data_IF_849254629395
#
_entry.id   IF_849254629395
#
_cell.length_a   1.000
_cell.length_b   1.000
_cell.length_c   1.000
_cell.angle_alpha   90.00
_cell.angle_beta   90.00
_cell.angle_gamma   90.00
#
_symmetry.space_group_name_H-M   'P 1'
#
loop_
_entity.id
_entity.type
_entity.pdbx_description
1 polymer ?
#
# COMPACT_ATOMS: atom_id res chain seq x y z
N UNK A 1 1.00 7.42 -55.92
CA UNK A 1 2.65 8.28 -55.44
C UNK A 1 1.49 9.50 -54.97
N UNK A 2 1.50 9.56 -53.51
CA UNK A 2 1.37 10.48 -52.74
C UNK A 2 2.39 11.43 -52.45
N UNK A 3 2.28 12.69 -52.38
CA UNK A 3 3.64 13.82 -51.91
C UNK A 3 3.91 14.17 -50.64
N UNK A 4 4.76 13.98 -49.88
CA UNK A 4 5.49 13.98 -48.46
C UNK A 4 5.41 15.43 -47.98
N UNK A 5 4.49 15.90 -47.49
CA UNK A 5 4.91 17.34 -47.00
C UNK A 5 5.73 17.55 -45.83
N UNK A 6 7.61 17.25 -45.58
CA UNK A 6 8.08 18.16 -44.98
C UNK A 6 7.50 18.69 -43.91
N UNK A 7 7.55 18.78 -42.18
CA UNK A 7 7.11 19.59 -41.25
C UNK A 7 8.69 20.16 -40.72
N UNK A 8 9.15 21.24 -40.72
CA UNK A 8 10.21 21.43 -40.22
C UNK A 8 10.21 21.51 -38.39
N UNK A 9 11.33 21.27 -38.33
CA UNK A 9 11.17 21.23 -36.02
C UNK A 9 11.11 22.71 -35.41
N UNK A 10 10.36 23.25 -34.66
CA UNK A 10 10.22 24.89 -34.35
C UNK A 10 10.84 24.12 -32.99
N UNK A 11 11.94 25.28 -32.46
CA UNK A 11 12.49 26.23 -31.54
C UNK A 11 12.84 25.20 -29.91
N UNK A 12 13.39 24.71 -29.98
CA UNK A 12 14.43 24.89 -28.65
C UNK A 12 13.52 25.50 -27.47
N UNK A 13 12.62 24.92 -26.40
CA UNK A 13 12.41 25.90 -25.57
C UNK A 13 13.34 25.31 -24.56
N UNK A 14 13.86 26.54 -24.13
CA UNK A 14 15.00 26.42 -22.99
C UNK A 14 14.09 26.22 -21.66
N UNK A 15 14.50 25.54 -20.90
CA UNK A 15 13.67 24.98 -19.41
C UNK A 15 14.58 25.79 -18.61
N UNK A 16 14.29 26.75 -17.53
CA UNK A 16 15.32 27.47 -16.71
C UNK A 16 15.27 26.49 -15.23
N UNK A 17 16.95 26.87 -15.19
CA UNK A 17 17.33 26.09 -14.31
C UNK A 17 16.73 25.92 -12.52
N UNK A 18 16.56 24.67 -12.50
CA UNK A 18 16.47 24.51 -11.54
C UNK A 18 17.32 25.11 -9.90
N UNK A 19 16.32 26.22 -9.39
CA UNK A 19 17.18 26.93 -8.44
C UNK A 19 16.75 26.31 -7.01
N UNK A 20 18.31 25.67 -6.68
CA UNK A 20 18.01 24.57 -5.26
C UNK A 20 17.88 26.19 -4.24
N UNK A 21 16.82 25.52 -3.46
CA UNK A 21 16.79 26.25 -2.56
C UNK A 21 17.89 26.22 -1.33
N UNK A 22 19.13 26.84 -1.17
CA UNK A 22 19.54 26.85 -0.23
C UNK A 22 18.87 26.47 1.57
N UNK A 23 19.16 25.48 1.86
CA UNK A 23 18.37 25.42 3.20
C UNK A 23 19.46 26.14 4.56
N UNK A 24 19.01 27.42 5.00
CA UNK A 24 19.57 28.32 6.04
C UNK A 24 19.42 27.60 7.22
N UNK A 25 20.89 27.03 7.95
CA UNK A 25 20.64 26.63 8.99
C UNK A 25 20.23 27.32 10.57
N UNK A 26 18.91 27.39 11.07
CA UNK A 26 18.24 28.49 11.66
C UNK A 26 19.13 28.22 13.12
N UNK A 27 20.25 28.94 13.13
CA UNK A 27 20.64 28.81 14.67
C UNK A 27 20.14 30.22 15.54
N UNK A 28 18.67 29.41 16.59
CA UNK A 28 17.88 29.97 17.19
C UNK A 28 18.96 30.64 18.69
N UNK A 29 18.87 31.14 19.20
CA UNK A 29 19.81 31.77 20.66
C UNK A 29 18.87 31.00 22.01
N UNK A 30 19.80 30.77 22.47
CA UNK A 30 19.33 29.85 23.87
C UNK A 30 18.90 30.81 24.65
N UNK A 31 17.44 30.02 25.50
CA UNK A 31 16.72 30.71 26.11
C UNK A 31 16.92 29.70 27.57
N UNK A 32 17.91 30.19 28.36
CA UNK A 32 17.84 29.85 30.11
C UNK A 32 16.63 30.32 30.46
N UNK A 33 15.60 29.74 30.30
CA UNK A 33 14.32 30.43 32.01
C UNK A 33 13.85 29.37 32.74
N UNK A 34 14.33 28.86 33.58
CA UNK A 34 13.77 27.72 35.00
C UNK A 34 12.35 28.29 35.50
N UNK A 35 11.39 27.47 35.23
CA UNK A 35 10.24 28.01 36.10
C UNK A 35 9.79 26.28 36.20
N UNK A 36 10.13 26.07 37.17
CA UNK A 36 9.77 24.75 38.35
C UNK A 36 8.45 25.11 38.97
N UNK A 37 7.54 25.29 38.09
CA UNK A 37 5.95 25.49 38.80
C UNK A 37 5.59 23.83 39.01
N UNK A 38 5.49 23.60 40.64
CA UNK A 38 4.63 22.58 40.62
C UNK A 38 2.89 22.01 40.32
N UNK A 39 2.61 22.09 39.15
CA UNK A 39 1.27 21.39 38.67
C UNK A 39 1.23 20.13 38.47
N UNK A 40 1.77 19.08 39.05
CA UNK A 40 2.21 17.87 38.58
C UNK A 40 1.69 16.52 38.84
N UNK A 41 -0.05 16.86 39.50
CA UNK A 41 -0.98 15.99 39.83
C UNK A 41 -2.07 15.66 38.91
N UNK A 42 -2.47 16.94 37.94
CA UNK A 42 -3.30 16.37 36.94
C UNK A 42 -2.87 16.60 35.50
N UNK A 43 -2.07 16.22 35.33
CA UNK A 43 -1.09 16.00 34.13
C UNK A 43 -1.71 14.40 33.64
N UNK A 44 -2.62 14.53 32.97
CA UNK A 44 -3.35 13.16 32.62
C UNK A 44 -2.08 12.86 31.53
N UNK A 45 -2.03 11.65 31.62
CA UNK A 45 -0.91 11.05 31.03
C UNK A 45 -1.06 11.06 29.44
N UNK A 46 -1.10 12.07 29.03
CA UNK A 46 -1.26 12.71 27.40
C UNK A 46 -0.43 11.58 26.55
N UNK A 47 0.60 11.10 27.04
CA UNK A 47 1.27 9.69 26.07
C UNK A 47 0.16 7.90 26.16
N UNK A 48 -0.78 7.73 27.56
CA UNK A 48 -1.55 6.91 27.27
C UNK A 48 -2.29 6.72 26.46
N UNK A 49 -2.39 5.58 25.45
CA UNK A 49 -2.88 5.51 23.90
C UNK A 49 -4.37 4.98 25.03
N UNK A 50 -5.45 5.82 23.93
CA UNK A 50 -6.48 5.81 24.96
C UNK A 50 -7.26 3.85 24.13
N UNK A 51 -8.40 3.69 24.93
CA UNK A 51 -8.87 2.33 25.14
C UNK A 51 -9.37 1.62 23.55
N UNK A 52 -9.64 3.16 22.82
CA UNK A 52 -10.43 2.64 21.37
C UNK A 52 -9.28 2.34 20.19
N UNK A 53 -7.99 2.42 20.54
CA UNK A 53 -6.61 2.79 20.07
C UNK A 53 -6.57 0.61 20.09
N UNK A 54 -6.66 0.20 21.28
CA UNK A 54 -6.26 -0.97 22.09
C UNK A 54 -7.18 -2.04 21.40
N UNK A 55 -6.52 -3.01 20.65
CA UNK A 55 -7.39 -4.32 20.04
C UNK A 55 -8.17 -5.08 21.12
N UNK A 56 -8.50 -4.46 22.40
CA UNK A 56 -8.81 -5.09 23.73
C UNK A 56 -10.16 -4.84 24.24
N UNK A 57 -11.08 -5.64 22.96
CA UNK A 57 -12.40 -5.03 22.79
C UNK A 57 -12.86 -5.82 24.16
N UNK A 58 -13.79 -5.42 24.75
CA UNK A 58 -14.27 -6.29 25.85
C UNK A 58 -15.90 -6.29 25.31
N UNK A 59 -16.01 -5.46 24.23
CA UNK A 59 -17.75 -5.49 24.05
C UNK A 59 -18.16 -6.48 22.62
N UNK A 60 -16.57 -7.05 22.13
CA UNK A 60 -17.26 -8.02 21.24
C UNK A 60 -17.38 -9.71 21.45
N UNK A 61 -18.62 -10.01 21.03
CA UNK A 61 -18.63 -11.46 21.38
C UNK A 61 -17.27 -12.54 21.21
N UNK A 62 -16.87 -13.53 22.44
CA UNK A 62 -15.68 -14.06 22.70
C UNK A 62 -15.66 -14.38 21.44
N UNK A 63 -16.39 -15.42 20.56
CA UNK A 63 -16.40 -15.70 19.45
C UNK A 63 -15.53 -15.63 17.97
N UNK A 64 -15.73 -13.86 18.16
CA UNK A 64 -15.59 -13.07 17.38
C UNK A 64 -14.47 -12.23 17.64
N UNK A 65 -14.18 -12.37 18.85
CA UNK A 65 -12.72 -11.78 19.38
C UNK A 65 -11.47 -12.33 18.15
N UNK A 66 -11.07 -13.23 18.23
CA UNK A 66 -9.61 -13.77 17.59
C UNK A 66 -10.06 -13.39 16.13
N UNK A 67 -10.97 -13.33 15.72
CA UNK A 67 -10.98 -13.06 13.54
C UNK A 67 -10.64 -11.60 13.68
N UNK A 68 -11.16 -10.76 14.54
CA UNK A 68 -11.54 -9.18 14.36
C UNK A 68 -9.88 -8.85 14.91
N UNK A 69 -9.20 -9.71 15.96
CA UNK A 69 -7.87 -9.59 16.36
C UNK A 69 -7.09 -9.15 15.16
N UNK A 70 -7.12 -10.60 14.16
CA UNK A 70 -6.16 -11.17 13.69
C UNK A 70 -6.69 -10.13 12.15
N UNK A 71 -7.64 -9.56 11.85
CA UNK A 71 -8.22 -8.87 10.55
C UNK A 71 -7.40 -7.24 10.99
N UNK A 72 -7.58 -7.28 12.61
CA UNK A 72 -6.86 -5.66 12.68
C UNK A 72 -5.63 -5.43 12.39
N UNK A 73 -4.78 -6.42 12.79
CA UNK A 73 -3.50 -6.98 13.42
C UNK A 73 -2.69 -6.87 11.45
N UNK A 74 -3.70 -7.32 10.65
CA UNK A 74 -3.49 -7.87 9.58
C UNK A 74 -3.54 -5.97 8.49
N UNK A 75 -4.77 -5.71 8.65
CA UNK A 75 -5.25 -4.22 8.06
C UNK A 75 -3.73 -3.07 9.02
N UNK A 76 -3.14 -3.54 9.99
CA UNK A 76 -2.23 -2.51 10.62
C UNK A 76 -0.98 -2.80 9.93
N UNK A 77 -0.55 -3.98 9.65
CA UNK A 77 0.39 -4.75 8.72
C UNK A 77 0.54 -4.44 7.79
N UNK A 78 -0.71 -4.17 6.85
CA UNK A 78 -0.59 -4.33 5.35
C UNK A 78 -0.88 -2.33 5.61
N UNK A 79 -1.14 -1.64 6.11
CA UNK A 79 -1.47 -0.11 6.25
C UNK A 79 -0.47 0.13 6.51
N UNK A 80 0.84 -0.41 7.65
CA UNK A 80 1.76 0.39 8.49
C UNK A 80 3.08 -0.78 8.20
N UNK A 81 2.74 -1.48 7.82
CA UNK A 81 3.67 -2.22 7.73
C UNK A 81 4.53 -2.97 9.21
N UNK A 82 3.49 -2.47 10.52
CA UNK A 82 3.32 -3.03 11.86
C UNK A 82 2.07 -3.86 12.04
N UNK A 83 2.17 -4.94 13.20
CA UNK A 83 1.50 -5.24 13.63
C UNK A 83 0.35 -4.86 14.84
N UNK A 84 0.73 -3.60 14.70
CA UNK A 84 0.36 -2.06 16.21
C UNK A 84 0.70 -0.91 15.74
N UNK A 85 -0.50 -0.34 16.34
CA UNK A 85 -0.59 1.33 16.22
C UNK A 85 -0.16 1.48 17.32
N UNK A 86 0.65 1.05 18.20
CA UNK A 86 1.40 1.57 19.44
C UNK A 86 2.51 2.90 19.26
N UNK A 87 3.25 2.13 18.01
CA UNK A 87 4.53 3.44 18.03
C UNK A 87 4.11 4.46 16.87
N UNK A 88 3.35 4.33 16.40
CA UNK A 88 2.21 5.15 15.53
C UNK A 88 1.84 6.21 16.23
N UNK A 89 0.94 5.88 17.16
CA UNK A 89 0.37 6.71 18.46
C UNK A 89 1.61 7.40 19.15
N UNK A 90 2.50 6.88 19.81
CA UNK A 90 3.53 7.55 19.89
C UNK A 90 4.37 8.73 18.85
N UNK A 91 4.71 8.28 17.97
CA UNK A 91 5.30 9.23 17.38
C UNK A 91 4.49 10.41 16.87
N UNK A 92 2.60 10.31 16.88
CA UNK A 92 2.28 11.26 16.20
C UNK A 92 1.89 11.85 17.44
N UNK A 93 2.34 11.58 18.50
CA UNK A 93 2.05 12.69 20.16
C UNK A 93 3.31 12.90 20.74
N UNK A 94 4.91 12.55 20.19
CA UNK A 94 5.65 12.74 20.43
C UNK A 94 6.05 14.83 20.23
N UNK A 95 5.26 15.14 19.42
CA UNK A 95 5.23 16.51 18.99
C UNK A 95 6.68 17.39 18.36
N UNK A 96 6.91 15.89 18.15
CA UNK A 96 8.17 15.97 16.80
C UNK A 96 7.53 16.07 15.67
N UNK A 97 7.65 17.13 14.75
CA UNK A 97 6.96 17.02 13.15
C UNK A 97 7.96 16.35 12.54
N UNK A 98 8.99 16.39 12.76
CA UNK A 98 10.11 15.40 11.74
C UNK A 98 9.73 14.08 11.97
N UNK A 99 9.72 13.54 13.16
CA UNK A 99 9.04 11.86 13.70
C UNK A 99 7.39 11.79 12.55
N UNK A 100 6.66 12.83 12.72
CA UNK A 100 5.64 12.89 11.72
C UNK A 100 5.74 12.87 10.36
N UNK A 101 6.67 13.30 9.53
CA UNK A 101 6.56 13.38 8.15
C UNK A 101 7.45 12.43 7.84
N UNK A 102 8.10 11.47 8.81
CA UNK A 102 9.47 10.14 7.84
C UNK A 102 8.62 9.53 7.83
N UNK A 103 7.46 9.44 9.26
CA UNK A 103 6.17 8.59 8.85
C UNK A 103 5.06 8.49 7.97
N UNK A 104 4.79 10.05 6.98
CA UNK A 104 3.88 9.82 5.80
C UNK A 104 5.01 9.25 5.14
N UNK A 105 6.29 10.09 4.89
CA UNK A 105 7.03 9.72 3.65
C UNK A 105 6.99 8.10 3.97
N UNK A 106 7.23 7.55 4.73
CA UNK A 106 7.34 5.99 4.55
C UNK A 106 6.06 5.52 3.68
N UNK A 107 4.67 6.01 4.38
CA UNK A 107 3.50 5.25 3.60
C UNK A 107 3.29 6.27 2.06
N UNK A 108 3.82 6.60 1.99
CA UNK A 108 3.73 7.77 0.69
C UNK A 108 5.03 6.86 -0.58
N UNK A 109 6.24 6.41 0.29
CA UNK A 109 6.30 5.61 -0.51
C UNK A 109 6.24 4.41 -0.82
N UNK A 110 5.69 3.27 0.16
CA UNK A 110 5.04 2.41 -0.06
C UNK A 110 3.60 2.21 -0.96
N UNK A 111 2.64 3.41 -0.77
CA UNK A 111 1.68 3.42 -1.78
C UNK A 111 2.55 3.93 -3.45
N UNK A 112 3.12 4.16 -3.23
CA UNK A 112 4.24 4.64 -4.54
C UNK A 112 4.53 3.64 -5.52
N UNK A 113 5.19 2.88 -4.80
CA UNK A 113 5.83 1.44 -4.72
C UNK A 113 4.60 0.86 -5.32
N UNK A 114 3.15 0.36 -4.33
CA UNK A 114 2.51 -0.53 -5.32
C UNK A 114 1.34 0.28 -6.16
N UNK A 115 1.67 1.35 -6.40
CA UNK A 115 1.20 2.21 -7.84
C UNK A 115 2.09 1.52 -8.73
N UNK A 116 3.25 1.36 -8.94
CA UNK A 116 4.27 1.20 -9.99
C UNK A 116 3.55 0.13 -10.01
N UNK A 117 3.93 -0.90 -9.11
CA UNK A 117 3.74 -2.87 -9.52
C UNK A 117 2.49 -2.61 -10.06
N UNK A 118 1.43 -2.22 -9.37
CA UNK A 118 -0.06 -1.68 -9.93
C UNK A 118 -0.06 -1.86 -11.17
N UNK A 119 0.54 -0.67 -11.99
CA UNK A 119 0.47 0.13 -13.45
C UNK A 119 0.77 -1.14 -14.46
N UNK A 120 2.43 -1.24 -13.33
CA UNK A 120 3.01 -2.53 -14.25
C UNK A 120 2.43 -3.77 -15.23
N UNK A 121 1.42 -4.40 -13.73
CA UNK A 121 0.45 -5.33 -13.92
C UNK A 121 -0.90 -5.15 -14.87
N UNK A 122 -1.47 -4.44 -14.37
CA UNK A 122 -2.36 -3.69 -15.39
C UNK A 122 -2.07 -3.44 -16.60
N UNK A 123 -0.66 -2.82 -17.21
CA UNK A 123 -0.45 -2.94 -18.76
C UNK A 123 -0.17 -4.19 -19.24
N UNK A 124 0.69 -5.21 -18.26
CA UNK A 124 0.91 -6.55 -19.04
C UNK A 124 -0.70 -7.59 -18.96
N UNK A 125 -1.33 -7.58 -17.90
CA UNK A 125 -3.34 -7.82 -18.27
C UNK A 125 -3.73 -7.31 -19.36
N UNK A 126 -3.51 -5.79 -19.65
CA UNK A 126 -4.40 -5.07 -20.46
C UNK A 126 -3.32 -5.61 -22.53
N UNK A 127 -2.41 -6.10 -22.06
CA UNK A 127 -1.84 -6.73 -23.35
C UNK A 127 -2.11 -8.14 -23.68
N UNK A 128 -2.44 -8.66 -22.23
CA UNK A 128 -2.48 -10.44 -22.64
C UNK A 128 -4.13 -10.29 -22.80
N UNK A 129 -5.09 -9.78 -22.74
CA UNK A 129 -6.17 -9.52 -22.86
C UNK A 129 -6.52 -8.60 -24.95
N UNK A 130 -5.73 -7.91 -24.89
CA UNK A 130 -5.89 -7.68 -26.63
C UNK A 130 -4.93 -7.76 -27.22
N UNK A 131 -4.00 -8.90 -27.24
CA UNK A 131 -3.35 -9.47 -28.04
C UNK A 131 -3.83 -11.10 -27.87
N UNK A 132 -4.02 -11.64 -29.59
CA UNK A 132 -3.79 -13.23 -29.50
C UNK A 132 -2.56 -14.07 -29.00
N UNK A 133 -3.10 -15.36 -28.64
CA UNK A 133 -1.80 -15.85 -28.26
C UNK A 133 -0.72 -16.14 -29.58
N UNK A 134 0.59 -15.67 -29.33
CA UNK A 134 1.70 -16.25 -30.24
C UNK A 134 1.43 -17.58 -31.13
N UNK A 135 1.62 -18.57 -29.81
CA UNK A 135 1.54 -19.64 -29.83
C UNK A 135 0.41 -20.61 -29.23
N UNK A 136 -0.88 -20.87 -29.84
CA UNK A 136 -1.87 -21.15 -29.14
C UNK A 136 -2.00 -22.89 -28.47
N UNK A 137 -1.13 -23.59 -29.48
CA UNK A 137 -0.28 -24.89 -29.06
C UNK A 137 0.20 -24.77 -27.61
N UNK A 138 1.01 -24.12 -27.41
CA UNK A 138 1.83 -24.21 -26.30
C UNK A 138 1.18 -23.51 -25.20
N UNK A 139 0.36 -22.50 -24.71
CA UNK A 139 -0.86 -21.86 -23.79
C UNK A 139 -1.64 -21.11 -24.37
N UNK A 140 -2.35 -22.00 -24.41
CA UNK A 140 -4.03 -20.86 -25.61
C UNK A 140 -4.71 -20.17 -23.67
N UNK A 141 -4.43 -19.23 -23.88
CA UNK A 141 -5.24 -17.94 -22.29
C UNK A 141 -6.64 -17.31 -22.80
N UNK A 142 -6.96 -17.26 -24.75
CA UNK A 142 -8.36 -17.27 -24.56
C UNK A 142 -9.27 -18.58 -24.14
N UNK A 143 -9.00 -19.23 -23.99
CA UNK A 143 -10.09 -19.99 -23.42
C UNK A 143 -10.78 -19.11 -22.38
N UNK A 144 -12.38 -19.53 -22.24
CA UNK A 144 -13.07 -19.08 -21.54
C UNK A 144 -12.67 -18.81 -19.43
N UNK A 145 -12.43 -19.68 -19.31
CA UNK A 145 -11.72 -19.87 -18.00
C UNK A 145 -10.83 -18.88 -17.67
N UNK A 146 -9.51 -19.09 -18.21
CA UNK A 146 -8.42 -18.28 -17.74
C UNK A 146 -8.57 -16.49 -18.51
N UNK A 147 -9.76 -16.68 -19.64
CA UNK A 147 -9.73 -15.16 -19.72
C UNK A 147 -10.96 -14.56 -18.91
N UNK A 148 -11.82 -14.86 -18.73
CA UNK A 148 -12.57 -14.42 -16.85
C UNK A 148 -12.00 -14.10 -15.93
N UNK A 149 -10.91 -15.07 -15.87
CA UNK A 149 -9.53 -14.65 -14.80
C UNK A 149 -8.40 -13.38 -15.05
N UNK A 150 -8.49 -13.28 -16.07
CA UNK A 150 -7.53 -12.00 -16.86
C UNK A 150 -8.61 -10.82 -16.80
N UNK A 151 -9.81 -10.94 -16.76
CA UNK A 151 -10.44 -9.48 -16.68
C UNK A 151 -11.31 -9.43 -15.56
N UNK A 152 -11.38 -10.22 -14.35
CA UNK A 152 -11.54 -9.72 -12.75
C UNK A 152 -9.94 -9.89 -12.69
N UNK A 153 -8.98 -9.71 -12.79
CA UNK A 153 -7.86 -9.15 -12.03
C UNK A 153 -7.46 -8.04 -12.67
N UNK A 154 -8.00 -7.17 -14.01
CA UNK A 154 -7.84 -6.40 -14.42
C UNK A 154 -8.42 -5.31 -13.66
N UNK A 155 -9.76 -6.00 -13.22
CA UNK A 155 -11.12 -4.64 -12.71
C UNK A 155 -10.05 -4.60 -10.66
N UNK A 156 -9.45 -5.62 -10.54
CA UNK A 156 -9.17 -5.80 -9.39
C UNK A 156 -7.93 -4.72 -9.34
N UNK A 157 -7.21 -4.95 -10.14
CA UNK A 157 -6.02 -3.77 -10.69
C UNK A 157 -6.17 -2.50 -10.85
N UNK A 158 -6.78 -2.28 -11.45
CA UNK A 158 -7.64 -0.98 -11.76
C UNK A 158 -7.83 -0.58 -10.45
N UNK A 159 -8.89 -0.90 -9.50
CA UNK A 159 -9.37 -0.55 -8.57
C UNK A 159 -8.28 -0.11 -7.43
N UNK A 160 -7.13 -1.18 -7.27
CA UNK A 160 -5.91 -0.88 -6.61
C UNK A 160 -5.23 0.56 -6.77
N UNK A 161 -5.06 0.40 -8.35
CA UNK A 161 -4.02 1.84 -8.44
C UNK A 161 -5.19 2.87 -8.24
N UNK A 162 -6.34 2.73 -8.80
CA UNK A 162 -7.20 4.16 -8.12
C UNK A 162 -7.22 4.44 -6.85
N UNK A 163 -7.28 3.64 -6.16
CA UNK A 163 -7.57 3.69 -4.18
C UNK A 163 -5.55 4.29 -3.97
N UNK A 164 -4.99 3.93 -4.47
CA UNK A 164 -3.80 3.91 -4.29
C UNK A 164 -3.46 5.56 -4.34
N UNK A 165 -3.95 6.04 -5.97
CA UNK A 165 -3.74 7.31 -6.17
C UNK A 165 -4.74 8.36 -4.95
N UNK A 166 -6.03 7.96 -4.76
CA UNK A 166 -6.36 8.76 -3.86
C UNK A 166 -6.17 8.32 -2.26
N UNK A 167 -5.35 7.43 -1.91
CA UNK A 167 -4.33 7.36 -0.67
C UNK A 167 -3.14 8.36 -0.87
N UNK A 168 -2.31 8.42 -2.48
CA UNK A 168 -1.69 9.40 -2.03
C UNK A 168 -1.96 11.19 -2.05
N UNK A 169 -3.25 11.06 -2.49
CA UNK A 169 -3.58 12.75 -2.28
C UNK A 169 -4.24 12.76 -0.55
N UNK A 170 -4.54 12.16 -0.16
CA UNK A 170 -5.18 11.91 1.18
C UNK A 170 -3.78 12.25 2.06
N UNK A 171 -2.57 11.05 1.95
CA UNK A 171 -1.77 11.47 2.69
C UNK A 171 -0.95 12.63 2.09
N UNK A 172 -0.99 13.61 1.25
CA UNK A 172 -0.79 14.86 1.10
C UNK A 172 -1.58 15.92 1.59
N UNK A 173 -2.91 15.60 1.87
CA UNK A 173 -4.06 16.87 2.18
C UNK A 173 -3.54 16.43 3.63
N UNK A 174 -3.30 15.32 4.35
CA UNK A 174 -3.14 15.36 5.93
C UNK A 174 -2.26 16.40 6.58
N UNK A 175 -2.44 17.08 7.94
CA UNK A 175 -1.83 17.26 8.43
C UNK A 175 -1.94 17.11 10.07
N UNK A 176 -0.74 17.05 10.84
CA UNK A 176 -0.49 16.25 11.85
C UNK A 176 -2.01 16.93 12.59
N UNK A 177 -2.08 17.72 13.20
CA UNK A 177 -3.59 18.33 13.81
C UNK A 177 -4.88 17.68 13.21
N UNK A 178 -5.19 17.52 12.05
CA UNK A 178 -6.11 16.55 11.60
C UNK A 178 -6.03 15.30 11.63
N UNK A 179 -4.84 14.73 11.63
CA UNK A 179 -4.90 13.04 12.08
C UNK A 179 -5.91 13.55 13.53
N UNK A 180 -4.83 13.96 14.58
CA UNK A 180 -5.31 14.18 15.86
C UNK A 180 -6.63 14.16 16.21
N UNK A 181 -7.15 14.92 15.09
CA UNK A 181 -8.67 15.65 15.77
C UNK A 181 -9.39 14.24 15.02
N UNK A 182 -9.58 14.19 13.72
CA UNK A 182 -10.21 13.27 12.90
C UNK A 182 -10.25 11.80 13.54
N UNK A 183 -8.79 11.02 13.55
CA UNK A 183 -8.38 9.72 14.12
C UNK A 183 -8.46 9.34 15.33
N UNK A 184 -9.14 10.34 16.22
CA UNK A 184 -9.08 10.34 18.06
C UNK A 184 -10.17 9.91 18.26
N UNK A 185 -11.52 10.38 17.12
CA UNK A 185 -12.99 10.62 17.82
C UNK A 185 -13.29 9.12 18.26
N UNK A 186 -13.45 8.61 16.84
CA UNK A 186 -14.15 7.03 17.40
C UNK A 186 -13.71 5.86 16.62
N UNK A 187 -13.69 4.96 16.67
CA UNK A 187 -13.30 3.57 16.07
C UNK A 187 -13.57 3.14 14.97
N UNK A 188 -14.81 3.81 14.55
CA UNK A 188 -14.98 2.91 13.11
C UNK A 188 -14.15 4.12 11.85
N UNK A 189 -13.69 5.15 12.51
CA UNK A 189 -13.12 6.01 11.65
C UNK A 189 -11.65 5.46 11.22
N UNK A 190 -10.88 4.63 12.51
CA UNK A 190 -9.41 4.28 12.26
C UNK A 190 -9.42 2.85 11.37
N UNK A 191 -10.60 2.16 11.36
CA UNK A 191 -10.65 1.18 10.72
C UNK A 191 -11.16 1.80 9.45
N UNK A 192 -11.71 2.62 9.28
CA UNK A 192 -12.01 2.91 7.87
C UNK A 192 -10.73 3.01 6.86
N UNK A 193 -10.05 4.53 7.69
CA UNK A 193 -8.72 4.50 7.65
C UNK A 193 -7.43 3.54 6.88
N UNK A 194 -7.38 2.69 8.07
CA UNK A 194 -6.54 1.72 7.82
C UNK A 194 -7.18 0.90 6.61
N UNK A 195 -8.22 0.32 6.50
CA UNK A 195 -9.24 -0.33 5.24
C UNK A 195 -8.79 0.64 3.64
N UNK A 196 -8.44 1.73 4.18
CA UNK A 196 -8.45 2.64 3.06
C UNK A 196 -7.24 2.86 1.90
N UNK A 197 -6.29 2.87 3.37
CA UNK A 197 -4.56 2.77 3.19
C UNK A 197 -4.27 1.25 2.89
N UNK A 198 -4.85 0.18 3.44
CA UNK A 198 -4.40 -1.01 2.87
C UNK A 198 -5.41 -1.56 1.95
N UNK A 199 -6.06 -0.66 0.94
CA UNK A 199 -7.18 -1.27 -0.33
C UNK A 199 -6.64 -1.20 -1.22
N UNK A 200 -4.80 -0.45 -1.83
CA UNK A 200 -4.51 -0.78 -2.89
C UNK A 200 -3.49 -1.79 -2.66
N UNK A 201 -2.98 -2.20 -1.46
CA UNK A 201 -2.04 -3.49 -1.13
C UNK A 201 -3.20 -4.68 -1.61
N UNK A 202 -4.34 -4.59 -1.09
CA UNK A 202 -5.16 -6.01 -1.01
C UNK A 202 -5.82 -6.16 -2.26
N UNK A 203 -6.58 -5.12 -3.18
CA UNK A 203 -7.03 -5.13 -4.15
C UNK A 203 -5.43 -5.40 -5.35
N UNK A 204 -4.37 -4.84 -5.32
CA UNK A 204 -3.05 -5.51 -6.06
C UNK A 204 -3.11 -6.67 -6.01
N UNK A 205 -3.11 -7.12 -4.91
CA UNK A 205 -2.78 -8.10 -4.40
C UNK A 205 -3.84 -9.76 -4.95
N UNK A 206 -4.73 -8.94 -4.48
CA UNK A 206 -5.87 -10.63 -4.98
C UNK A 206 -5.94 -10.14 -6.98
N UNK A 207 -5.66 -9.13 -7.24
CA UNK A 207 -6.13 -9.28 -8.43
C UNK A 207 -4.15 -9.75 -9.40
N UNK A 208 -2.90 -9.49 -8.51
CA UNK A 208 -2.25 -10.93 -9.13
C UNK A 208 -2.66 -12.49 -8.74
N UNK A 209 -3.11 -12.73 -7.37
CA UNK A 209 -3.75 -14.15 -7.70
C UNK A 209 -3.85 -14.35 -8.26
N UNK A 210 -5.42 -13.56 -8.83
CA UNK A 210 -6.16 -14.26 -9.79
C UNK A 210 -5.50 -13.98 -11.39
N UNK A 211 -4.61 -13.55 -11.59
CA UNK A 211 -3.63 -13.20 -12.50
C UNK A 211 -3.15 -14.94 -12.90
N UNK A 212 -2.07 -15.31 -11.26
CA UNK A 212 -2.18 -16.35 -11.19
C UNK A 212 -2.78 -17.62 -11.51
N UNK A 213 -3.48 -17.12 -11.12
CA UNK A 213 -4.69 -18.53 -11.26
C UNK A 213 -4.77 -19.11 -13.03
N UNK A 214 -5.37 -17.16 -13.59
CA UNK A 214 -6.04 -17.56 -15.22
C UNK A 214 -4.51 -18.44 -15.31
N UNK A 215 -3.58 -18.44 -15.37
CA UNK A 215 -1.81 -18.69 -15.91
C UNK A 215 -2.25 -20.52 -15.59
N UNK A 216 -2.26 -20.45 -14.21
CA UNK A 216 -2.37 -22.05 -13.70
C UNK A 216 -3.39 -23.07 -14.90
N UNK A 217 -4.65 -21.99 -14.70
CA UNK A 217 -5.73 -22.76 -15.58
C UNK A 217 -5.21 -22.54 -16.77
N UNK A 218 -4.70 -22.31 -17.40
CA UNK A 218 -4.22 -21.97 -18.83
C UNK A 218 -3.50 -23.35 -19.08
N UNK A 219 -2.37 -23.03 -18.22
CA UNK A 219 -1.49 -24.24 -18.50
C UNK A 219 -1.28 -25.26 -17.72
N UNK A 220 -2.55 -25.78 -17.28
CA UNK A 220 -3.48 -26.96 -16.68
C UNK A 220 -3.60 -28.06 -18.32
N UNK A 221 -4.58 -27.37 -18.98
CA UNK A 221 -5.47 -27.29 -20.34
C UNK A 221 -4.06 -27.87 -21.54
N UNK A 222 -3.12 -27.22 -21.13
CA UNK A 222 -1.48 -27.45 -22.16
C UNK A 222 -1.05 -28.91 -21.77
N UNK A 223 -0.71 -29.16 -22.86
CA UNK A 223 0.07 -30.55 -23.16
C UNK A 223 0.94 -30.30 -23.12
N UNK A 224 2.20 -29.17 -22.86
CA UNK A 224 3.23 -28.90 -22.57
C UNK A 224 3.84 -29.38 -21.05
N UNK A 225 4.70 -30.20 -20.66
CA UNK A 225 5.35 -30.57 -19.46
C UNK A 225 5.77 -29.25 -18.73
N UNK A 226 6.79 -28.58 -19.90
CA UNK A 226 7.69 -27.44 -19.28
C UNK A 226 6.64 -26.07 -18.51
N UNK A 227 5.66 -26.17 -19.38
CA UNK A 227 4.84 -24.96 -19.48
C UNK A 227 3.83 -25.23 -17.63
N UNK A 228 3.86 -26.35 -17.52
CA UNK A 228 2.78 -26.93 -16.47
C UNK A 228 4.02 -26.92 -15.16
N UNK A 229 5.19 -27.59 -15.13
CA UNK A 229 6.55 -27.17 -14.11
C UNK A 229 7.13 -25.73 -14.03
N UNK A 230 6.92 -24.99 -15.02
CA UNK A 230 7.44 -23.45 -14.54
C UNK A 230 6.32 -23.10 -13.65
N UNK A 231 4.96 -23.35 -14.01
CA UNK A 231 4.01 -22.62 -13.43
C UNK A 231 3.57 -22.99 -11.76
N UNK A 232 3.92 -24.15 -11.63
CA UNK A 232 4.04 -24.71 -10.27
C UNK A 232 5.24 -24.42 -9.30
N UNK A 233 6.60 -23.64 -10.24
CA UNK A 233 7.87 -23.19 -9.53
C UNK A 233 7.45 -21.67 -9.36
N UNK A 234 6.67 -21.41 -10.19
CA UNK A 234 6.42 -19.93 -10.14
C UNK A 234 5.34 -19.56 -8.75
N UNK A 235 4.55 -20.38 -8.36
CA UNK A 235 3.57 -20.49 -7.16
C UNK A 235 4.90 -20.55 -6.21
N UNK A 236 5.18 -21.68 -6.07
CA UNK A 236 5.95 -22.36 -5.17
C UNK A 236 7.17 -21.42 -4.47
N UNK A 237 6.97 -20.29 -5.19
CA UNK A 237 8.92 -19.15 -4.59
C UNK A 237 8.05 -18.30 -3.56
N UNK A 238 6.30 -17.67 -4.25
CA UNK A 238 6.47 -16.61 -3.41
C UNK A 238 5.26 -17.36 -2.13
N UNK A 239 4.73 -18.48 -2.21
CA UNK A 239 4.35 -19.08 -1.28
C UNK A 239 5.55 -19.48 0.17
N UNK A 240 6.75 -19.76 -0.64
CA UNK A 240 7.82 -20.49 0.61
C UNK A 240 8.24 -18.59 1.11
N UNK A 241 8.16 -17.69 0.97
CA UNK A 241 8.84 -16.46 0.90
C UNK A 241 7.59 -16.09 1.91
N UNK A 242 6.14 -16.23 1.76
CA UNK A 242 5.16 -15.84 2.78
C UNK A 242 5.60 -17.24 4.07
N UNK A 243 5.42 -18.29 3.83
CA UNK A 243 5.85 -18.97 5.07
C UNK A 243 7.14 -18.70 5.36
N UNK A 244 7.75 -18.26 4.83
CA UNK A 244 9.57 -17.81 5.79
C UNK A 244 9.44 -17.20 6.82
N UNK A 245 8.45 -15.60 5.84
CA UNK A 245 8.13 -14.39 6.87
C UNK A 245 6.80 -14.72 8.14
N UNK A 246 6.25 -15.89 7.81
CA UNK A 246 5.51 -15.61 8.93
C UNK A 246 6.00 -16.78 9.85
N UNK A 247 7.03 -17.77 9.62
CA UNK A 247 7.34 -18.42 10.41
C UNK A 247 8.78 -17.49 11.69
N UNK A 248 9.20 -16.45 10.76
CA UNK A 248 10.06 -15.57 11.22
C UNK A 248 8.87 -14.47 12.34
N UNK A 249 8.06 -14.46 11.99
CA UNK A 249 6.98 -13.28 13.04
C UNK A 249 6.78 -14.27 13.88
N UNK A 250 6.29 -15.38 13.64
CA UNK A 250 6.27 -16.53 15.14
C UNK A 250 7.29 -16.72 16.35
N UNK A 251 8.09 -15.96 15.60
CA UNK A 251 9.63 -16.04 17.03
C UNK A 251 9.91 -14.50 17.26
N UNK A 252 9.35 -13.58 16.93
CA UNK A 252 9.59 -12.57 17.58
C UNK A 252 8.51 -12.17 18.27
#
# INVERSE_FOLDING_TARGET
MPTSHLVSPTTSDSMPPFQNSHYMPNSSPGFEHSREDSTSSLLVDKRAMPKHWRNEDADVPALLRPLMQHLFACLCLVATGRPNLKLAWQRMNSGNEDDFQAERIRISTMLTNVNIVGGLLLATTATLLTTGPPRADIIDYNLAGPYHCFIAAFYFTVTGVMAGCTGLLMVSAITPEWVRETNMGTRLRIWIMLFLLACPFLSVGLGTIINFLGFLSAAWVSKDYLANVGCVFALAIPLSIIALFTFIQSKL
#
